data_IF_445547407670
#
_entry.id   IF_445547407670
#
_cell.length_a   1.000
_cell.length_b   1.000
_cell.length_c   1.000
_cell.angle_alpha   90.00
_cell.angle_beta   90.00
_cell.angle_gamma   90.00
#
_symmetry.space_group_name_H-M   'P 1'
#
loop_
_entity.id
_entity.type
_entity.pdbx_description
1 polymer ?
#
# COMPACT_ATOMS: atom_id res chain seq x y z
N UNK A 1 41.51 -13.90 16.29
CA UNK A 1 40.82 -13.33 16.12
C UNK A 1 39.88 -12.50 17.47
N UNK A 2 39.85 -11.21 17.32
CA UNK A 2 39.45 -10.54 18.98
C UNK A 2 38.16 -10.85 18.69
N UNK A 3 37.47 -11.00 20.35
CA UNK A 3 36.55 -11.26 21.09
C UNK A 3 35.15 -10.54 20.44
N UNK A 4 35.44 -9.50 20.68
CA UNK A 4 34.37 -8.09 19.36
C UNK A 4 33.87 -9.24 17.70
N UNK A 5 34.74 -9.29 17.39
CA UNK A 5 34.33 -9.84 16.14
C UNK A 5 33.98 -11.50 16.00
N UNK A 6 34.28 -12.36 16.69
CA UNK A 6 33.72 -13.65 17.07
C UNK A 6 32.32 -13.58 18.21
N UNK A 7 31.93 -12.57 18.49
CA UNK A 7 30.72 -12.04 19.28
C UNK A 7 29.52 -11.73 17.75
N UNK A 8 30.22 -10.56 17.11
CA UNK A 8 29.65 -10.30 15.98
C UNK A 8 29.06 -11.15 14.77
N UNK A 9 30.04 -12.04 14.79
CA UNK A 9 29.96 -13.11 13.58
C UNK A 9 28.99 -14.20 14.22
N UNK A 10 28.76 -14.39 15.44
CA UNK A 10 27.96 -15.65 15.90
C UNK A 10 26.52 -14.99 15.85
N UNK A 11 26.17 -13.49 15.81
CA UNK A 11 24.80 -12.73 15.98
C UNK A 11 24.23 -13.11 14.53
N UNK A 12 25.88 -12.09 13.51
CA UNK A 12 25.21 -12.10 12.08
C UNK A 12 24.86 -13.45 11.62
N UNK A 13 25.87 -14.63 11.81
CA UNK A 13 25.57 -15.64 10.66
C UNK A 13 24.36 -16.43 10.78
N UNK A 14 23.76 -16.42 12.09
CA UNK A 14 22.29 -16.93 11.95
C UNK A 14 21.17 -16.46 11.35
N UNK A 15 21.22 -15.00 11.44
CA UNK A 15 20.49 -13.60 11.04
C UNK A 15 20.62 -13.86 9.82
N UNK A 16 21.99 -13.65 8.91
CA UNK A 16 21.94 -14.10 7.82
C UNK A 16 21.54 -15.58 7.00
N UNK A 17 21.67 -16.70 7.90
CA UNK A 17 21.00 -17.65 7.27
C UNK A 17 19.57 -17.76 7.32
N UNK A 18 19.23 -17.10 8.48
CA UNK A 18 17.66 -17.28 8.58
C UNK A 18 17.11 -16.89 7.21
N UNK A 19 17.64 -15.38 6.83
CA UNK A 19 17.17 -14.72 5.96
C UNK A 19 17.41 -15.26 4.74
N UNK A 20 18.61 -15.91 4.39
CA UNK A 20 18.42 -16.44 3.58
C UNK A 20 17.92 -17.65 3.01
N UNK A 21 17.75 -18.40 4.00
CA UNK A 21 16.13 -19.83 4.00
C UNK A 21 15.10 -19.12 3.86
N UNK A 22 14.63 -17.88 4.31
CA UNK A 22 12.93 -17.55 4.73
C UNK A 22 12.91 -16.40 3.09
N UNK A 23 13.57 -15.71 2.72
CA UNK A 23 13.65 -14.86 1.62
C UNK A 23 14.04 -15.35 0.71
N UNK A 24 15.69 -15.40 0.36
CA UNK A 24 16.71 -15.28 -0.80
C UNK A 24 16.25 -17.05 -1.58
N UNK A 25 16.11 -18.16 -0.86
CA UNK A 25 15.69 -18.95 -1.20
C UNK A 25 14.57 -19.28 -2.13
N UNK A 26 13.59 -19.24 -1.34
CA UNK A 26 12.25 -18.71 -2.23
C UNK A 26 11.79 -18.39 -3.58
N UNK A 27 12.65 -17.21 -3.33
CA UNK A 27 13.10 -16.00 -4.24
C UNK A 27 13.27 -17.17 -5.77
N UNK A 28 14.33 -17.73 -5.59
CA UNK A 28 15.40 -18.45 -6.10
C UNK A 28 14.22 -19.51 -6.62
N UNK A 29 13.61 -20.35 -5.96
CA UNK A 29 12.46 -21.32 -6.18
C UNK A 29 11.65 -20.61 -7.25
N UNK A 30 11.12 -19.25 -6.74
CA UNK A 30 10.01 -18.72 -7.61
C UNK A 30 10.82 -18.31 -9.41
N UNK A 31 11.86 -18.16 -8.82
CA UNK A 31 12.50 -17.86 -10.67
C UNK A 31 12.53 -19.00 -11.04
N UNK A 32 13.16 -20.26 -10.62
CA UNK A 32 13.28 -21.67 -11.12
C UNK A 32 11.88 -22.19 -11.54
N UNK A 33 10.82 -21.59 -10.94
CA UNK A 33 9.31 -22.14 -11.48
C UNK A 33 8.79 -21.31 -12.67
N UNK A 34 9.12 -20.32 -12.79
CA UNK A 34 8.46 -19.30 -13.59
C UNK A 34 9.24 -20.22 -14.90
N UNK A 35 9.65 -20.94 -15.28
CA UNK A 35 9.90 -21.10 -16.76
C UNK A 35 9.89 -22.50 -16.46
N UNK A 36 8.84 -23.32 -15.62
CA UNK A 36 7.72 -24.50 -15.45
C UNK A 36 6.35 -24.37 -15.95
N UNK A 37 6.00 -25.68 -16.42
CA UNK A 37 4.38 -25.50 -15.97
C UNK A 37 3.72 -26.25 -14.58
N UNK A 38 5.22 -25.92 -13.55
CA UNK A 38 4.60 -25.86 -12.44
C UNK A 38 3.33 -25.61 -11.90
N UNK A 39 2.40 -27.19 -11.24
CA UNK A 39 1.36 -26.38 -10.98
C UNK A 39 0.94 -26.06 -8.93
N UNK A 40 1.92 -26.22 -8.39
CA UNK A 40 2.25 -25.73 -6.66
C UNK A 40 2.17 -27.47 -6.53
N UNK A 41 2.18 -28.58 -6.79
CA UNK A 41 2.28 -30.08 -6.68
C UNK A 41 2.61 -30.54 -7.44
N UNK A 42 2.80 -31.86 -7.71
CA UNK A 42 3.55 -33.30 -8.05
C UNK A 42 4.64 -32.47 -9.23
N UNK A 43 5.22 -33.38 -10.38
CA UNK A 43 5.75 -33.15 -11.33
C UNK A 43 5.55 -32.34 -12.12
N UNK A 44 7.02 -31.61 -12.90
CA UNK A 44 6.72 -30.24 -13.81
C UNK A 44 7.79 -30.53 -14.82
N UNK A 45 7.55 -29.83 -16.31
CA UNK A 45 8.08 -29.70 -17.33
C UNK A 45 8.92 -28.58 -17.20
N UNK A 46 9.82 -28.35 -18.15
CA UNK A 46 10.64 -27.22 -18.13
C UNK A 46 9.91 -26.47 -19.64
N UNK A 47 9.44 -25.60 -19.38
CA UNK A 47 8.59 -24.81 -21.06
C UNK A 47 9.35 -23.83 -20.91
N UNK A 48 10.43 -23.33 -20.78
CA UNK A 48 11.46 -21.80 -20.88
C UNK A 48 10.48 -20.89 -20.40
N UNK A 49 10.68 -19.92 -21.81
CA UNK A 49 10.29 -18.75 -21.58
C UNK A 49 8.60 -18.54 -21.97
N UNK A 50 7.97 -19.74 -22.36
CA UNK A 50 6.57 -19.27 -22.61
C UNK A 50 5.42 -18.91 -21.46
N UNK A 51 5.85 -18.76 -20.35
CA UNK A 51 5.09 -18.17 -19.01
C UNK A 51 4.98 -16.74 -19.52
N UNK A 52 6.38 -15.81 -19.59
CA UNK A 52 6.60 -15.05 -20.33
C UNK A 52 6.06 -14.41 -21.42
N UNK A 53 5.67 -14.85 -22.50
CA UNK A 53 5.12 -14.90 -23.46
C UNK A 53 3.69 -14.56 -23.59
N UNK A 54 3.24 -15.64 -22.83
CA UNK A 54 1.94 -15.88 -22.49
C UNK A 54 1.04 -14.81 -21.37
N UNK A 55 2.06 -13.90 -20.50
CA UNK A 55 1.72 -13.36 -19.02
C UNK A 55 1.24 -11.84 -20.50
N UNK A 56 2.39 -11.08 -21.32
CA UNK A 56 1.94 -10.60 -21.99
C UNK A 56 0.79 -10.87 -23.44
N UNK A 57 0.04 -11.57 -23.34
CA UNK A 57 -0.91 -11.47 -24.56
C UNK A 57 -2.12 -11.84 -23.44
N UNK A 58 -2.24 -12.37 -21.98
CA UNK A 58 -2.94 -12.70 -21.28
C UNK A 58 -3.36 -11.30 -21.04
N UNK A 59 -4.94 -10.92 -21.29
CA UNK A 59 -5.77 -9.60 -21.23
C UNK A 59 -6.20 -9.55 -19.72
N UNK A 60 -6.08 -10.74 -18.56
CA UNK A 60 -6.81 -10.78 -17.24
C UNK A 60 -5.63 -9.74 -16.53
N UNK A 61 -4.50 -10.53 -16.78
CA UNK A 61 -2.52 -9.91 -16.74
C UNK A 61 -2.78 -8.34 -16.65
N UNK A 62 -2.97 -8.54 -18.23
CA UNK A 62 -2.98 -6.84 -18.14
C UNK A 62 -3.98 -5.84 -17.59
N UNK A 63 -5.83 -6.16 -17.97
CA UNK A 63 -5.79 -5.18 -16.51
C UNK A 63 -6.02 -5.48 -15.01
N UNK A 64 -5.18 -6.26 -14.60
CA UNK A 64 -4.72 -6.43 -13.26
C UNK A 64 -3.26 -5.28 -12.74
N UNK A 65 -2.69 -5.31 -14.10
CA UNK A 65 -1.31 -4.23 -13.99
C UNK A 65 -2.34 -2.96 -13.98
N UNK A 66 -3.43 -2.71 -14.87
CA UNK A 66 -3.51 -1.44 -15.03
C UNK A 66 -4.55 -0.72 -13.98
N UNK A 67 -5.20 -1.56 -13.32
CA UNK A 67 -6.02 -1.70 -12.01
C UNK A 67 -5.22 -0.87 -11.23
N UNK A 68 -3.96 -2.10 -10.58
CA UNK A 68 -2.89 -2.19 -9.79
C UNK A 68 -2.41 -0.65 -9.98
N UNK A 69 -1.87 -0.24 -10.87
CA UNK A 69 -1.07 1.45 -11.29
C UNK A 69 -2.39 2.43 -10.87
N UNK A 70 -3.44 2.43 -11.10
CA UNK A 70 -4.77 3.38 -11.15
C UNK A 70 -4.75 3.21 -9.79
N UNK A 71 -4.89 2.27 -8.82
CA UNK A 71 -5.29 2.28 -7.57
C UNK A 71 -3.85 2.99 -6.36
N UNK A 72 -2.82 2.32 -7.14
CA UNK A 72 -1.79 3.02 -6.47
C UNK A 72 -1.34 4.30 -6.53
N UNK A 73 -1.27 5.03 -7.75
CA UNK A 73 -1.30 6.68 -8.18
C UNK A 73 -2.70 7.40 -7.69
N UNK A 74 -3.79 6.68 -7.14
CA UNK A 74 -5.10 7.50 -6.71
C UNK A 74 -4.82 7.51 -5.17
N UNK A 75 -4.43 6.19 -4.61
CA UNK A 75 -4.26 5.70 -3.51
C UNK A 75 -3.16 7.11 -3.05
N UNK A 76 -2.50 6.96 -3.58
CA UNK A 76 -0.62 7.62 -2.91
C UNK A 76 -1.26 9.52 -3.18
N UNK A 77 -1.96 9.84 -3.80
CA UNK A 77 -2.18 10.84 -3.92
C UNK A 77 -3.23 11.28 -3.09
N UNK A 78 -4.15 10.70 -2.26
CA UNK A 78 -5.11 11.14 -1.77
C UNK A 78 -4.50 10.68 0.08
N UNK A 79 -3.77 9.58 -0.02
CA UNK A 79 -3.00 9.81 1.02
C UNK A 79 -2.13 10.71 1.58
N UNK A 80 -1.23 11.08 0.24
CA UNK A 80 -0.03 12.58 0.75
C UNK A 80 -0.81 13.44 1.40
N UNK A 81 -2.12 14.34 0.15
CA UNK A 81 -2.49 15.26 0.28
C UNK A 81 -3.50 14.86 2.02
N UNK A 82 -4.13 14.08 2.04
CA UNK A 82 -4.59 14.19 3.42
C UNK A 82 -3.69 13.79 5.08
N UNK A 83 -2.41 13.31 4.21
CA UNK A 83 -1.56 13.01 5.27
C UNK A 83 -0.84 14.78 5.72
N UNK A 84 -0.75 14.84 4.39
CA UNK A 84 -0.38 16.71 4.68
C UNK A 84 -1.30 17.92 5.22
N UNK A 85 -2.05 17.70 5.11
CA UNK A 85 -3.06 18.69 5.58
C UNK A 85 -3.42 18.34 6.99
N UNK A 86 -3.52 17.32 7.38
CA UNK A 86 -3.54 16.69 8.93
C UNK A 86 -2.24 17.10 9.78
N UNK A 87 -0.69 17.14 8.90
CA UNK A 87 0.01 17.29 9.42
C UNK A 87 0.03 18.96 9.83
N UNK A 88 -0.64 19.55 9.09
CA UNK A 88 -0.30 20.85 8.80
C UNK A 88 -1.16 21.27 9.94
N UNK A 89 -2.21 20.78 10.31
CA UNK A 89 -3.34 21.21 11.34
C UNK A 89 -2.17 20.78 12.34
N UNK A 90 -2.24 19.76 12.74
CA UNK A 90 -2.13 19.18 14.34
C UNK A 90 -0.25 19.31 14.25
N UNK A 91 0.57 20.29 13.33
CA UNK A 91 1.68 20.97 13.69
C UNK A 91 1.32 22.74 14.62
N UNK A 92 0.25 22.79 14.37
CA UNK A 92 -0.22 23.99 14.57
C UNK A 92 -0.60 23.81 16.04
N UNK A 93 -0.53 25.25 17.32
CA UNK A 93 -0.85 25.19 18.71
C UNK A 93 -2.54 24.67 18.95
N UNK A 94 -2.38 23.33 18.73
CA UNK A 94 -3.87 22.86 19.05
C UNK A 94 -4.09 22.34 20.21
N UNK A 95 -4.88 22.74 21.12
CA UNK A 95 -5.26 21.61 22.65
C UNK A 95 -5.49 20.17 22.08
N UNK A 96 -4.92 19.34 23.07
CA UNK A 96 -5.41 17.86 23.42
C UNK A 96 -4.64 17.18 21.78
N UNK A 97 -3.65 17.31 21.58
CA UNK A 97 -2.45 17.18 20.32
C UNK A 97 -2.33 15.82 20.63
N UNK A 98 -1.99 15.44 21.61
CA UNK A 98 -1.13 13.90 21.96
C UNK A 98 -2.49 13.04 21.47
N UNK A 99 -3.67 13.16 22.28
CA UNK A 99 -4.81 12.34 22.47
C UNK A 99 -5.14 12.05 20.94
N UNK A 100 -5.07 13.47 20.09
CA UNK A 100 -5.46 13.62 18.51
C UNK A 100 -4.66 12.64 18.02
N UNK A 101 -3.82 12.60 18.05
CA UNK A 101 -2.61 11.88 17.50
C UNK A 101 -2.53 10.33 17.95
N UNK A 102 -3.27 10.10 19.32
CA UNK A 102 -3.34 8.33 19.81
C UNK A 102 -4.76 7.99 19.16
N UNK A 103 -5.52 9.04 18.98
CA UNK A 103 -7.00 8.51 18.15
C UNK A 103 -6.84 8.61 16.65
N UNK A 104 -6.07 8.84 15.80
CA UNK A 104 -5.95 8.78 14.28
C UNK A 104 -5.11 7.49 14.09
N UNK A 105 -3.99 7.20 14.82
CA UNK A 105 -2.67 6.43 14.56
C UNK A 105 -3.31 4.75 15.34
N UNK A 106 -4.98 4.81 15.73
CA UNK A 106 -4.93 3.30 15.47
C UNK A 106 -5.70 2.73 14.21
N UNK A 107 -5.81 3.21 13.46
CA UNK A 107 -6.64 2.17 12.23
C UNK A 107 -4.80 1.88 11.43
N UNK A 108 -3.72 2.33 11.86
CA UNK A 108 -2.37 1.81 11.43
C UNK A 108 -2.09 0.38 12.28
N UNK A 109 -2.53 0.36 13.56
CA UNK A 109 -1.99 -1.04 14.49
C UNK A 109 -3.09 -1.74 14.18
N UNK A 110 -3.99 -1.81 13.63
CA UNK A 110 -5.32 -2.87 12.87
C UNK A 110 -4.36 -3.91 12.10
N UNK A 111 -4.66 -4.95 12.04
CA UNK A 111 -4.45 -5.67 10.85
C UNK A 111 -5.34 -5.41 9.81
N UNK A 112 -4.25 -5.22 8.79
CA UNK A 112 -5.10 -4.66 7.00
C UNK A 112 -6.79 -5.41 6.53
N UNK A 113 -6.32 -6.90 7.44
CA UNK A 113 -7.51 -7.80 6.49
C UNK A 113 -8.71 -7.59 7.72
N UNK A 114 -8.50 -7.49 9.13
CA UNK A 114 -9.20 -7.09 10.16
C UNK A 114 -10.11 -6.04 9.12
N UNK A 115 -9.21 -5.01 9.45
CA UNK A 115 -10.06 -3.74 8.56
C UNK A 115 -10.38 -4.00 7.65
N UNK A 116 -10.05 -4.31 6.87
CA UNK A 116 -10.76 -5.07 5.03
C UNK A 116 -12.22 -5.36 5.73
N UNK A 117 -12.25 -6.69 6.38
CA UNK A 117 -13.75 -7.14 7.06
C UNK A 117 -14.31 -6.29 7.49
N UNK A 118 -13.90 -5.63 8.72
CA UNK A 118 -15.05 -4.48 9.06
C UNK A 118 -15.78 -3.72 8.47
N UNK A 119 -14.82 -3.34 7.01
CA UNK A 119 -15.12 -2.33 6.29
C UNK A 119 -16.28 -2.85 5.12
N UNK A 120 -15.66 -4.14 4.95
CA UNK A 120 -16.92 -5.01 3.82
C UNK A 120 -18.47 -5.15 4.79
N UNK A 121 -18.08 -5.70 5.28
CA UNK A 121 -19.21 -5.53 6.33
C UNK A 121 -20.31 -4.63 6.47
N UNK A 122 -19.47 -2.64 6.83
CA UNK A 122 -19.82 -1.45 6.97
C UNK A 122 -20.40 -1.43 5.18
N UNK A 123 -19.82 -1.81 4.44
CA UNK A 123 -19.94 -0.95 2.71
C UNK A 123 -21.22 -2.37 2.53
N UNK A 124 -21.46 -2.97 3.00
CA UNK A 124 -22.15 -4.04 2.06
C UNK A 124 -23.67 -4.00 3.25
N UNK A 125 -23.61 -4.02 4.42
CA UNK A 125 -24.98 -3.96 5.43
C UNK A 125 -25.63 -2.18 5.83
N UNK A 126 -24.22 -1.40 6.35
CA UNK A 126 -24.61 -0.56 7.46
C UNK A 126 -24.87 0.58 6.49
N UNK A 127 -23.59 0.52 5.52
CA UNK A 127 -24.45 2.01 4.41
C UNK A 127 -25.07 2.09 3.59
N UNK A 128 -25.21 0.72 3.16
CA UNK A 128 -26.83 0.59 2.36
C UNK A 128 -28.05 0.76 2.92
N UNK A 129 -28.00 0.49 4.04
CA UNK A 129 -29.13 0.85 5.35
C UNK A 129 -29.32 2.10 5.87
N UNK A 130 -28.23 2.85 5.73
CA UNK A 130 -28.35 4.39 6.16
C UNK A 130 -28.73 4.96 4.52
N UNK A 131 -28.20 4.86 3.69
CA UNK A 131 -28.97 5.36 2.64
C UNK A 131 -30.08 5.08 2.18
N UNK A 132 -30.56 3.92 2.77
CA UNK A 132 -32.27 3.39 2.20
C UNK A 132 -32.75 4.36 3.57
N UNK A 133 -32.69 4.22 4.49
CA UNK A 133 -33.43 5.33 5.14
C UNK A 133 -33.37 6.98 5.22
N UNK A 134 -32.30 7.20 3.93
CA UNK A 134 -32.69 8.66 3.44
C UNK A 134 -32.79 9.06 2.29
N UNK A 135 -34.09 7.60 1.56
CA UNK A 135 -34.37 8.00 0.84
C UNK A 135 -33.76 7.09 -0.79
N UNK A 136 -32.51 7.00 -0.76
CA UNK A 136 -31.62 6.88 -1.68
C UNK A 136 -31.87 5.47 -2.00
N UNK A 137 -31.41 4.64 -2.80
CA UNK A 137 -31.44 3.04 -3.45
C UNK A 137 -30.81 2.16 -2.74
N UNK A 138 -29.56 2.51 -1.89
CA UNK A 138 -29.06 1.58 -1.20
C UNK A 138 -28.36 0.59 -1.12
N UNK A 139 -27.54 0.80 -2.43
CA UNK A 139 -26.48 -0.66 -2.99
C UNK A 139 -25.50 -0.39 -2.64
N UNK A 140 -25.04 -1.46 -2.44
CA UNK A 140 -23.35 -2.19 -1.70
C UNK A 140 -22.42 -0.72 -2.95
N UNK A 141 -21.80 0.04 -2.92
CA UNK A 141 -20.67 0.71 -3.22
C UNK A 141 -19.18 -0.55 -4.17
N UNK A 142 -19.47 -1.88 -3.04
CA UNK A 142 -18.78 -2.69 -3.22
C UNK A 142 -19.45 -3.57 -4.62
N UNK A 143 -20.67 -3.93 -4.71
CA UNK A 143 -21.19 -4.66 -5.44
C UNK A 143 -21.10 -3.79 -7.14
N UNK A 144 -20.89 -2.40 -6.83
CA UNK A 144 -20.38 -2.20 -8.54
C UNK A 144 -19.40 -1.83 -8.68
N UNK A 145 -18.26 -2.37 -10.32
CA UNK A 145 -17.49 -2.68 -10.80
C UNK A 145 -17.28 -1.12 -11.01
N UNK A 146 -17.62 -0.52 -10.93
CA UNK A 146 -17.36 1.31 -11.21
C UNK A 146 -17.10 1.86 -10.27
N UNK A 147 -17.41 1.49 -9.12
CA UNK A 147 -17.41 1.96 -7.95
C UNK A 147 -16.43 1.52 -6.99
N UNK A 148 -16.62 -0.06 -6.42
CA UNK A 148 -15.85 -0.95 -5.74
C UNK A 148 -14.33 0.02 -5.00
N UNK A 149 -13.50 -0.18 -6.68
CA UNK A 149 -12.18 0.72 -6.59
C UNK A 149 -12.06 1.87 -5.15
N UNK A 150 -13.36 2.69 -5.58
CA UNK A 150 -12.86 3.60 -4.74
C UNK A 150 -13.30 3.70 -3.07
N UNK A 151 -14.03 2.48 -2.84
CA UNK A 151 -14.34 1.94 -1.36
C UNK A 151 -12.68 1.33 -0.88
N UNK A 152 -12.24 0.54 -2.05
CA UNK A 152 -10.63 0.12 -1.57
C UNK A 152 -9.89 1.54 -1.16
N UNK A 153 -9.85 2.38 -2.17
CA UNK A 153 -9.18 3.92 -1.76
C UNK A 153 -9.43 3.78 -0.27
N UNK A 154 -10.75 4.56 -0.05
CA UNK A 154 -10.99 5.48 1.04
C UNK A 154 -9.98 4.16 2.40
N UNK A 155 -10.72 2.68 2.36
CA UNK A 155 -10.18 2.22 3.09
C UNK A 155 -8.22 2.09 3.22
N UNK A 156 -7.61 2.11 2.69
CA UNK A 156 -6.53 2.46 1.86
C UNK A 156 -6.18 3.63 2.81
N UNK A 157 -6.89 4.78 2.41
CA UNK A 157 -6.50 5.61 2.86
C UNK A 157 -6.40 6.39 4.23
N UNK A 158 -8.30 5.64 4.50
CA UNK A 158 -7.87 5.79 6.36
C UNK A 158 -6.97 4.96 7.14
N UNK A 159 -6.07 3.75 6.34
CA UNK A 159 -5.62 3.53 7.56
C UNK A 159 -3.79 3.57 7.42
N UNK A 160 -3.77 4.18 6.38
CA UNK A 160 -2.31 4.92 5.85
C UNK A 160 -2.29 6.40 6.24
N UNK A 161 -3.27 7.03 6.66
CA UNK A 161 -2.78 8.81 6.76
C UNK A 161 -2.07 8.72 7.34
N UNK A 162 -2.53 8.01 9.29
CA UNK A 162 -1.80 7.99 10.09
C UNK A 162 0.07 8.05 10.35
N UNK A 163 0.10 7.01 9.95
CA UNK A 163 1.72 7.09 9.46
C UNK A 163 2.70 8.11 8.79
N UNK A 164 1.72 8.45 7.68
CA UNK A 164 2.47 9.75 6.68
C UNK A 164 1.99 10.64 7.57
N UNK A 165 0.91 10.81 8.00
CA UNK A 165 1.19 12.25 8.58
C UNK A 165 2.25 12.28 9.94
N UNK A 166 3.03 11.36 10.35
CA UNK A 166 3.70 11.15 11.45
C UNK A 166 5.51 11.48 10.91
N UNK A 167 5.24 11.24 9.72
CA UNK A 167 6.21 11.47 8.75
C UNK A 167 6.66 12.85 8.31
N UNK A 168 5.54 13.53 7.76
CA UNK A 168 4.85 14.97 7.74
C UNK A 168 5.46 16.02 8.72
N UNK A 169 4.91 15.40 9.91
CA UNK A 169 4.95 16.22 11.66
C UNK A 169 6.70 16.32 11.76
N UNK A 170 7.07 15.22 11.41
CA UNK A 170 8.68 14.99 11.65
C UNK A 170 9.49 15.89 10.92
N UNK A 171 8.84 16.55 9.30
CA UNK A 171 9.74 17.41 8.37
C UNK A 171 9.35 18.17 8.72
N UNK A 172 7.99 18.74 9.04
CA UNK A 172 7.56 20.48 9.87
C UNK A 172 8.26 20.62 10.78
N UNK A 173 8.43 20.07 11.90
CA UNK A 173 9.85 19.91 13.19
C UNK A 173 10.96 20.57 12.70
N UNK A 174 11.50 19.65 11.48
CA UNK A 174 12.96 20.25 11.13
C UNK A 174 12.84 21.57 11.09
N UNK A 175 12.19 22.28 10.41
CA UNK A 175 12.15 23.59 9.91
C UNK A 175 12.53 24.61 11.07
N UNK A 176 13.97 25.66 10.87
CA UNK A 176 13.77 26.39 12.07
C UNK A 176 12.47 27.15 12.67
N UNK A 177 12.38 27.63 13.71
CA UNK A 177 11.36 29.18 13.81
C UNK A 177 12.05 30.36 12.94
N UNK A 178 13.12 30.76 12.99
CA UNK A 178 13.90 31.58 12.68
C UNK A 178 13.15 32.01 11.02
N UNK A 179 13.37 31.18 9.89
CA UNK A 179 13.27 30.88 8.54
C UNK A 179 11.46 31.31 8.68
N UNK A 180 10.63 31.09 9.61
CA UNK A 180 9.06 31.65 9.71
C UNK A 180 9.12 32.81 10.08
N UNK A 181 10.16 33.23 10.84
CA UNK A 181 9.78 34.84 11.36
C UNK A 181 10.42 35.57 10.33
N UNK A 182 11.56 35.56 9.67
CA UNK A 182 12.09 36.39 8.40
C UNK A 182 11.17 35.80 7.09
N UNK A 183 10.34 35.08 6.94
CA UNK A 183 9.62 34.97 6.10
C UNK A 183 8.16 35.91 6.26
N UNK A 184 7.72 35.99 7.44
CA UNK A 184 7.00 36.96 7.79
C UNK A 184 7.08 38.16 7.43
N UNK A 185 8.48 38.45 7.92
CA UNK A 185 9.07 40.02 7.62
C UNK A 185 8.53 40.05 6.58
N UNK A 186 9.26 39.38 5.49
CA UNK A 186 8.55 40.07 4.34
C UNK A 186 7.63 39.77 3.63
N UNK A 187 6.32 39.43 4.78
CA UNK A 187 4.94 39.52 4.25
C UNK A 187 4.88 37.91 3.83
N UNK A 188 5.76 36.83 4.22
CA UNK A 188 5.19 35.80 3.05
C UNK A 188 3.75 35.25 4.52
N UNK A 189 2.59 35.40 4.15
CA UNK A 189 1.76 34.91 4.72
C UNK A 189 0.71 33.81 4.05
N UNK A 190 0.13 32.98 4.70
CA UNK A 190 -0.69 31.79 4.44
C UNK A 190 0.04 30.77 3.47
N UNK A 191 -0.67 31.12 1.83
CA UNK A 191 -0.45 29.72 0.99
C UNK A 191 0.89 30.52 0.36
N UNK A 192 1.63 31.63 1.03
CA UNK A 192 2.67 31.77 0.28
C UNK A 192 3.84 31.59 1.02
N UNK A 193 3.68 31.42 2.18
CA UNK A 193 4.31 30.86 3.42
C UNK A 193 4.30 29.18 2.93
N UNK A 194 3.71 28.60 2.82
CA UNK A 194 3.45 27.07 2.55
C UNK A 194 4.26 26.82 1.37
N UNK A 195 3.78 27.32 0.14
CA UNK A 195 4.56 27.27 -1.03
C UNK A 195 5.98 27.50 -0.91
N UNK A 196 6.64 28.92 -0.46
CA UNK A 196 7.71 29.07 -0.89
C UNK A 196 8.95 28.80 0.29
N UNK A 197 8.00 28.59 1.28
CA UNK A 197 8.76 28.14 3.11
C UNK A 197 9.05 26.84 3.19
N UNK A 198 7.59 26.33 3.79
CA UNK A 198 7.39 25.03 4.35
C UNK A 198 7.65 24.04 3.39
N UNK A 199 6.63 24.00 2.28
CA UNK A 199 6.85 22.96 0.91
C UNK A 199 8.46 22.60 0.26
N UNK A 200 8.92 23.28 -0.07
CA UNK A 200 10.50 23.32 0.04
C UNK A 200 11.22 22.95 0.75
N UNK A 201 11.10 23.02 2.14
CA UNK A 201 12.25 22.72 3.13
C UNK A 201 11.56 21.70 3.78
N UNK A 202 10.54 20.77 3.43
CA UNK A 202 9.94 19.51 3.77
C UNK A 202 9.49 18.54 2.34
N UNK A 203 10.25 19.13 1.17
CA UNK A 203 10.53 18.13 -0.06
C UNK A 203 11.02 16.43 0.36
N UNK A 204 11.92 16.56 0.77
CA UNK A 204 12.41 15.35 1.25
C UNK A 204 11.38 14.25 1.98
N UNK A 205 10.97 14.66 3.01
CA UNK A 205 9.55 14.26 3.39
C UNK A 205 8.45 14.03 2.99
N UNK A 206 8.05 14.69 2.18
CA UNK A 206 6.93 14.22 0.99
C UNK A 206 7.83 13.32 -0.21
N UNK A 207 8.90 13.58 -0.58
CA UNK A 207 9.41 12.02 -1.30
C UNK A 207 9.39 11.04 -0.98
N UNK A 208 9.80 11.08 0.52
CA UNK A 208 9.59 9.65 0.72
C UNK A 208 8.53 9.04 1.21
N UNK A 209 7.34 9.68 1.63
CA UNK A 209 6.30 9.46 2.03
C UNK A 209 5.65 8.85 0.52
N UNK A 210 5.70 9.60 -0.71
CA UNK A 210 5.35 9.40 -2.31
C UNK A 210 5.71 7.95 -2.24
N UNK A 211 7.20 7.95 -1.86
CA UNK A 211 7.72 6.28 -2.58
C UNK A 211 7.31 5.49 -1.84
N UNK A 212 7.18 5.63 -0.26
CA UNK A 212 6.54 4.67 0.51
C UNK A 212 5.12 4.42 0.46
N UNK A 213 4.59 5.38 0.01
CA UNK A 213 2.78 5.25 -0.44
C UNK A 213 2.50 3.97 -2.20
N UNK A 214 3.48 4.38 -2.69
CA UNK A 214 3.66 4.42 -4.11
C UNK A 214 3.55 2.79 -3.88
N UNK A 215 4.64 2.34 -3.15
CA UNK A 215 5.56 1.02 -3.30
C UNK A 215 4.20 0.41 -2.27
N UNK A 216 3.79 0.45 -1.55
CA UNK A 216 3.35 -0.09 -0.57
C UNK A 216 1.29 -0.61 -1.05
N UNK A 217 1.05 0.47 -1.89
CA UNK A 217 -0.02 0.17 -3.07
C UNK A 217 0.03 -0.34 -4.16
N UNK A 218 1.76 -0.47 -4.71
CA UNK A 218 1.81 -1.27 -5.73
C UNK A 218 1.34 -2.91 -5.22
N UNK A 219 1.90 -3.22 -4.41
CA UNK A 219 1.38 -4.28 -3.53
C UNK A 219 0.50 -4.49 -2.48
N UNK A 220 -0.44 -4.00 -2.37
CA UNK A 220 -1.73 -3.72 -2.15
C UNK A 220 -2.14 -5.07 -2.30
N UNK A 221 -2.52 -6.03 -1.35
CA UNK A 221 -3.10 -7.48 -1.68
C UNK A 221 -4.76 -7.29 -0.46
N UNK A 222 -4.19 -7.34 1.48
CA UNK A 222 -4.68 -7.71 2.18
C UNK A 222 -6.22 -7.16 1.92
N UNK A 223 -6.52 -5.59 1.49
CA UNK A 223 -7.37 -4.99 1.36
C UNK A 223 -8.44 -5.36 0.38
N UNK A 224 -8.02 -5.82 -1.26
CA UNK A 224 -8.62 -6.76 -1.95
C UNK A 224 -8.95 -7.64 -1.78
N UNK A 225 -8.32 -8.46 -0.90
CA UNK A 225 -9.03 -10.04 -0.12
C UNK A 225 -9.79 -9.89 0.56
N UNK A 226 -10.28 -8.97 1.40
CA UNK A 226 -11.05 -8.80 2.56
C UNK A 226 -12.50 -7.98 2.00
N UNK A 227 -11.85 -6.90 1.07
CA UNK A 227 -13.43 -6.52 0.91
C UNK A 227 -13.83 -6.61 -0.45
N UNK A 228 -13.41 -6.92 -1.72
CA UNK A 228 -13.76 -8.07 -3.01
C UNK A 228 -13.57 -8.60 -3.51
N UNK A 229 -12.30 -9.22 -3.03
CA UNK A 229 -12.17 -10.36 -3.35
C UNK A 229 -11.63 -10.51 -5.05
N UNK A 230 -11.08 -9.43 -5.66
CA UNK A 230 -10.85 -8.85 -6.89
C UNK A 230 -12.39 -8.39 -7.69
N UNK A 231 -13.62 -9.09 -7.07
CA UNK A 231 -14.75 -8.70 -7.95
C UNK A 231 -14.94 -7.09 -7.75
N UNK A 232 -16.55 -7.17 -8.26
CA UNK A 232 -17.13 -7.63 -8.87
C UNK A 232 -16.81 -7.72 -10.47
N UNK A 233 -16.80 -8.91 -10.95
CA UNK A 233 -16.24 -9.10 -12.42
C UNK A 233 -14.88 -8.92 -12.64
N UNK A 234 -14.05 -9.37 -11.70
CA UNK A 234 -12.67 -8.79 -12.16
C UNK A 234 -11.90 -7.30 -12.07
N UNK A 235 -13.06 -6.16 -11.66
CA UNK A 235 -12.65 -4.91 -11.50
C UNK A 235 -11.95 -4.55 -10.72
N UNK A 236 -11.47 -5.30 -9.63
CA UNK A 236 -10.74 -4.99 -8.64
C UNK A 236 -9.86 -6.04 -8.29
N UNK A 237 -9.47 -6.58 -9.29
CA UNK A 237 -8.11 -7.98 -8.91
C UNK A 237 -6.79 -7.05 -9.35
N UNK A 238 -5.79 -7.14 -8.19
CA UNK A 238 -4.87 -6.47 -8.36
C UNK A 238 -3.76 -7.59 -9.09
N UNK A 239 -2.54 -7.31 -8.95
CA UNK A 239 -1.13 -7.97 -9.66
C UNK A 239 -1.48 -9.12 -8.26
N UNK A 240 -0.73 -8.48 -6.95
CA UNK A 240 -0.59 -9.75 -5.72
C UNK A 240 -1.59 -10.28 -5.28
N UNK A 241 -2.91 -9.86 -5.70
CA UNK A 241 -3.86 -10.67 -5.61
C UNK A 241 -4.27 -12.09 -6.59
N UNK A 242 -4.40 -11.65 -7.37
CA UNK A 242 -3.86 -12.36 -8.85
C UNK A 242 -2.77 -13.55 -9.09
N UNK A 243 -1.96 -13.06 -8.67
CA UNK A 243 -0.79 -13.99 -8.16
C UNK A 243 -1.21 -15.25 -7.28
N UNK A 244 -1.57 -14.79 -6.02
CA UNK A 244 -2.11 -15.25 -4.85
C UNK A 244 -2.94 -16.51 -5.22
N UNK A 245 -3.75 -16.04 -5.90
CA UNK A 245 -5.11 -16.36 -6.17
C UNK A 245 -5.23 -17.58 -7.40
N UNK A 246 -4.36 -17.05 -8.32
CA UNK A 246 -4.49 -18.04 -9.65
C UNK A 246 -2.94 -18.98 -9.34
N UNK A 247 -2.21 -18.54 -8.33
CA UNK A 247 -0.76 -19.62 -8.41
C UNK A 247 -1.20 -20.54 -7.51
N UNK A 248 -1.67 -20.21 -6.38
CA UNK A 248 -2.10 -21.10 -4.89
C UNK A 248 -3.37 -21.62 -5.24
N UNK A 249 -4.54 -21.06 -5.85
CA UNK A 249 -5.83 -22.18 -5.58
C UNK A 249 -6.22 -22.45 -7.37
N UNK A 250 -5.54 -21.19 -7.83
CA UNK A 250 -5.95 -21.67 -9.66
C UNK A 250 -4.92 -22.75 -10.15
N UNK A 251 -3.68 -23.37 -9.81
CA UNK A 251 -3.08 -24.43 -10.08
C UNK A 251 -1.96 -23.53 -11.31
N UNK A 252 -2.01 -22.53 -11.38
CA UNK A 252 -0.76 -21.77 -12.42
C UNK A 252 0.27 -21.37 -11.79
N UNK A 253 0.82 -21.93 -10.75
CA UNK A 253 2.10 -21.49 -10.30
C UNK A 253 3.23 -21.09 -11.08
N UNK A 254 3.59 -21.84 -11.97
CA UNK A 254 4.56 -21.32 -12.64
C UNK A 254 4.49 -19.81 -13.11
N UNK A 255 3.04 -20.21 -13.90
CA UNK A 255 2.69 -19.08 -15.17
C UNK A 255 2.95 -17.82 -13.76
N UNK A 256 2.51 -17.74 -12.61
CA UNK A 256 2.50 -16.73 -11.80
C UNK A 256 3.63 -16.62 -10.95
N UNK A 257 4.36 -17.47 -10.69
CA UNK A 257 5.93 -16.88 -10.70
C UNK A 257 6.65 -16.45 -11.46
N UNK A 258 6.20 -16.44 -12.91
CA UNK A 258 6.58 -15.64 -13.87
C UNK A 258 5.54 -14.32 -13.62
N UNK A 259 4.83 -14.32 -13.56
CA UNK A 259 4.37 -12.94 -13.32
C UNK A 259 5.27 -12.59 -12.06
N UNK A 260 4.87 -12.79 -11.31
CA UNK A 260 5.86 -12.82 -9.74
C UNK A 260 7.46 -12.16 -9.97
N UNK A 261 8.02 -12.36 -10.83
CA UNK A 261 9.39 -12.21 -11.61
C UNK A 261 8.90 -10.74 -12.35
N UNK A 262 8.17 -10.69 -13.35
CA UNK A 262 8.52 -9.17 -13.84
C UNK A 262 7.62 -8.26 -13.01
N UNK A 263 6.88 -8.97 -11.96
CA UNK A 263 6.37 -6.94 -10.83
C UNK A 263 7.13 -7.08 -9.70
N UNK A 264 8.16 -7.85 -9.62
CA UNK A 264 9.38 -7.56 -8.13
C UNK A 264 10.43 -7.22 -8.97
#
# INVERSE_FOLDING_TARGET
MNGRKRTFLLITIPILALFFCFNTLPLIKGVIYSFTNFRGYGEFDWVGIRNYTDLFTDARVGKSYLFTFKLAIVATIVVNVLSLVLALGLNSKIKFKSALRGMYFVPNILGALVVGYIFNYFFTYILPTVVKMMGGKGDSILASSKWAWVAIVIVCAWQSVAMNTIIYISGLQTVPEDVYEAGSLDGATGWKKFKNLTFPLILPFFTINMVLCMKNFLMVFDQIMALTKGGPAQSTESISYLIYNNGMSGGQFGFQSGNAVIFF
#
